data_IF_074872927618
#
_entry.id   IF_074872927618
#
_cell.length_a   1.000
_cell.length_b   1.000
_cell.length_c   1.000
_cell.angle_alpha   90.00
_cell.angle_beta   90.00
_cell.angle_gamma   90.00
#
_symmetry.space_group_name_H-M   'P 1'
#
loop_
_entity.id
_entity.type
_entity.pdbx_description
1 polymer ?
#
# COMPACT_ATOMS: atom_id res chain seq x y z
N UNK A 1 -23.12 -15.06 -10.24
CA UNK A 1 -21.93 -16.26 -10.65
C UNK A 1 -20.86 -15.53 -9.14
N UNK A 2 -20.85 -16.71 -8.38
CA UNK A 2 -19.79 -16.56 -7.37
C UNK A 2 -18.55 -16.48 -7.09
N UNK A 3 -17.62 -15.68 -6.75
CA UNK A 3 -16.09 -15.09 -7.32
C UNK A 3 -15.71 -15.57 -5.92
N UNK A 4 -14.16 -16.08 -5.66
CA UNK A 4 -13.75 -16.21 -4.78
C UNK A 4 -12.25 -15.66 -5.03
N UNK A 5 -11.74 -14.01 -4.33
CA UNK A 5 -10.71 -13.63 -4.73
C UNK A 5 -9.69 -13.65 -3.45
N UNK A 6 -8.78 -13.86 -3.81
CA UNK A 6 -7.12 -14.64 -2.87
C UNK A 6 -6.04 -13.37 -2.92
N UNK A 7 -5.77 -12.58 -2.28
CA UNK A 7 -5.30 -11.93 -1.62
C UNK A 7 -4.68 -11.95 0.27
N UNK A 8 -3.70 -12.74 0.45
CA UNK A 8 -3.78 -13.05 2.09
C UNK A 8 -2.77 -11.84 2.97
N UNK A 9 -1.47 -11.12 2.18
CA UNK A 9 -1.43 -9.61 2.80
C UNK A 9 -0.77 -9.26 1.32
N UNK A 10 0.02 -7.75 1.78
CA UNK A 10 -0.41 -7.09 2.58
C UNK A 10 -1.33 -6.01 2.40
N UNK A 11 -0.82 -4.99 3.56
CA UNK A 11 -1.75 -3.76 3.82
C UNK A 11 -1.64 -3.64 1.86
N UNK A 12 -0.58 -2.57 1.62
CA UNK A 12 -0.78 -2.28 0.35
C UNK A 12 -1.49 -2.86 -0.68
N UNK A 13 -0.78 -3.95 -0.81
CA UNK A 13 -1.21 -4.92 -2.10
C UNK A 13 -2.96 -5.38 -1.86
N UNK A 14 -3.50 -5.15 -0.41
CA UNK A 14 -4.69 -5.30 -0.31
C UNK A 14 -5.23 -4.25 -0.82
N UNK A 15 -5.12 -3.01 -0.72
CA UNK A 15 -5.72 -1.75 -1.26
C UNK A 15 -5.55 -1.85 -2.75
N UNK A 16 -4.75 -2.26 -3.32
CA UNK A 16 -4.48 -2.61 -4.86
C UNK A 16 -5.35 -3.59 -5.41
N UNK A 17 -5.93 -4.41 -4.78
CA UNK A 17 -6.91 -5.24 -5.42
C UNK A 17 -8.07 -4.54 -5.55
N UNK A 18 -8.40 -3.21 -4.95
CA UNK A 18 -10.22 -2.77 -4.76
C UNK A 18 -10.52 -2.82 -6.09
N UNK A 19 -9.94 -1.83 -7.38
CA UNK A 19 -10.25 -1.70 -8.33
C UNK A 19 -11.07 -3.28 -8.93
N UNK A 20 -10.31 -4.39 -8.55
CA UNK A 20 -10.95 -5.63 -9.60
C UNK A 20 -12.00 -5.92 -8.51
N UNK A 21 -12.06 -6.00 -7.52
CA UNK A 21 -13.34 -6.25 -6.63
C UNK A 21 -15.01 -5.45 -6.84
N UNK A 22 -14.23 -3.74 -6.65
CA UNK A 22 -15.41 -3.00 -7.72
C UNK A 22 -15.67 -3.66 -9.13
N UNK A 23 -14.85 -3.45 -10.02
CA UNK A 23 -15.30 -3.40 -11.38
C UNK A 23 -15.75 -5.14 -11.44
N UNK A 24 -15.32 -5.94 -10.74
CA UNK A 24 -16.51 -7.37 -10.76
C UNK A 24 -17.58 -7.10 -10.12
N UNK A 25 -18.17 -6.46 -9.01
CA UNK A 25 -19.28 -6.19 -8.77
C UNK A 25 -19.93 -5.23 -9.47
N UNK A 26 -19.47 -3.94 -9.82
CA UNK A 26 -20.58 -3.72 -10.73
C UNK A 26 -20.61 -4.29 -11.97
N UNK A 27 -19.72 -4.71 -13.01
CA UNK A 27 -19.79 -4.91 -14.07
C UNK A 27 -20.26 -6.32 -14.11
N UNK A 28 -19.97 -7.52 -13.75
CA UNK A 28 -20.39 -8.70 -13.49
C UNK A 28 -21.41 -8.99 -13.06
N UNK A 29 -21.85 -8.16 -11.74
CA UNK A 29 -22.98 -8.65 -11.12
C UNK A 29 -22.68 -9.47 -9.91
N UNK A 30 -21.32 -10.06 -9.70
CA UNK A 30 -20.67 -11.05 -8.90
C UNK A 30 -21.34 -10.93 -7.39
N UNK A 31 -21.16 -12.32 -7.13
CA UNK A 31 -21.36 -12.54 -5.38
C UNK A 31 -19.94 -12.82 -4.80
N UNK A 32 -19.67 -11.30 -4.47
CA UNK A 32 -17.75 -11.89 -4.18
C UNK A 32 -17.42 -12.30 -2.76
N UNK A 33 -16.56 -12.94 -2.86
CA UNK A 33 -15.89 -13.38 -1.56
C UNK A 33 -14.50 -13.41 -1.58
N UNK A 34 -13.93 -12.88 -0.26
CA UNK A 34 -12.68 -12.42 -0.45
C UNK A 34 -11.65 -13.38 0.69
N UNK A 35 -10.34 -14.03 0.14
CA UNK A 35 -9.65 -14.65 1.58
C UNK A 35 -8.69 -14.20 1.47
N UNK A 36 -8.64 -13.41 2.86
CA UNK A 36 -6.91 -12.92 3.47
C UNK A 36 -6.95 -13.69 4.75
N UNK A 37 -5.42 -12.99 5.12
CA UNK A 37 -4.93 -13.54 6.68
C UNK A 37 -5.76 -12.46 7.71
N UNK A 38 -6.62 -13.29 9.09
CA UNK A 38 -6.72 -12.83 9.88
C UNK A 38 -6.79 -11.05 9.95
N UNK A 39 -5.45 -10.68 10.80
CA UNK A 39 -4.61 -9.71 10.72
C UNK A 39 -5.00 -8.61 9.66
N UNK A 40 -5.62 -8.84 8.57
CA UNK A 40 -5.89 -8.00 7.52
C UNK A 40 -7.30 -7.99 7.31
N UNK A 41 -7.90 -8.94 7.96
CA UNK A 41 -9.36 -9.03 7.40
C UNK A 41 -10.24 -7.42 7.68
N UNK A 42 -9.58 -6.55 8.89
CA UNK A 42 -10.46 -5.35 8.77
C UNK A 42 -10.42 -4.57 7.84
N UNK A 43 -9.43 -4.68 7.23
CA UNK A 43 -8.94 -3.59 5.90
C UNK A 43 -10.38 -3.82 4.72
N UNK A 44 -11.19 -4.48 4.52
CA UNK A 44 -12.06 -5.25 4.04
C UNK A 44 -13.54 -5.34 4.28
N UNK A 45 -13.50 -5.33 5.87
CA UNK A 45 -14.95 -5.30 6.34
C UNK A 45 -15.80 -4.03 6.51
N UNK A 46 -15.58 -2.79 5.70
CA UNK A 46 -16.12 -1.83 5.63
C UNK A 46 -16.55 -1.96 3.92
N UNK A 47 -15.87 -2.76 3.18
CA UNK A 47 -16.07 -2.63 1.74
C UNK A 47 -17.27 -2.95 1.18
N UNK A 48 -17.62 -1.87 0.96
CA UNK A 48 -19.58 -2.73 0.57
C UNK A 48 -19.62 -3.32 -1.18
N UNK A 49 -17.91 -3.86 -1.76
CA UNK A 49 -18.16 -4.60 -2.67
C UNK A 49 -17.90 -5.96 -2.54
N UNK A 50 -17.69 -6.52 -1.34
CA UNK A 50 -17.54 -7.36 -0.81
C UNK A 50 -18.75 -7.82 -0.02
N UNK A 51 -19.09 -9.42 -0.27
CA UNK A 51 -19.75 -10.05 0.18
C UNK A 51 -19.99 -10.53 1.46
N UNK A 52 -18.71 -11.43 1.40
CA UNK A 52 -18.16 -12.31 2.95
C UNK A 52 -16.63 -11.97 2.44
N UNK A 53 -16.01 -12.13 3.69
CA UNK A 53 -14.53 -12.33 3.72
C UNK A 53 -14.47 -12.92 4.72
N UNK A 54 -13.64 -14.28 4.48
CA UNK A 54 -13.02 -15.61 4.92
C UNK A 54 -11.58 -14.78 5.36
N UNK A 55 -11.12 -16.08 6.55
CA UNK A 55 -10.06 -15.35 7.09
C UNK A 55 -9.17 -16.23 8.03
N UNK A 56 -8.11 -16.72 7.78
CA UNK A 56 -6.96 -17.92 8.51
C UNK A 56 -5.90 -16.86 9.03
N UNK A 57 -5.81 -17.91 10.00
CA UNK A 57 -4.62 -17.33 11.19
C UNK A 57 -3.15 -18.06 10.76
N UNK A 58 -3.29 -18.68 10.75
CA UNK A 58 -1.77 -19.85 10.47
C UNK A 58 -1.51 -20.13 9.16
N UNK A 59 -2.61 -21.15 8.78
CA UNK A 59 -2.74 -21.95 7.61
C UNK A 59 -4.23 -22.00 6.62
N UNK A 60 -4.06 -21.79 5.90
CA UNK A 60 -5.46 -21.96 4.71
C UNK A 60 -6.59 -22.84 4.91
N UNK A 61 -6.05 -24.26 5.49
CA UNK A 61 -6.35 -25.58 5.53
C UNK A 61 -7.99 -25.15 6.63
N UNK A 62 -7.49 -24.01 8.06
CA UNK A 62 -8.59 -23.74 8.78
C UNK A 62 -9.84 -23.17 8.00
N UNK A 63 -10.32 -22.82 6.90
CA UNK A 63 -10.82 -22.10 5.85
C UNK A 63 -11.51 -23.18 4.89
N UNK A 64 -10.53 -23.97 4.35
CA UNK A 64 -10.99 -24.78 2.96
C UNK A 64 -12.23 -25.27 2.94
N UNK A 65 -12.83 -26.24 4.29
CA UNK A 65 -13.91 -26.71 3.99
C UNK A 65 -15.08 -25.85 4.15
N UNK A 66 -15.33 -24.42 4.68
CA UNK A 66 -16.43 -23.61 4.32
C UNK A 66 -16.25 -22.84 2.80
N UNK A 67 -15.24 -22.89 2.58
CA UNK A 67 -14.54 -22.18 1.29
C UNK A 67 -15.30 -23.47 0.04
N UNK A 68 -15.32 -24.75 0.35
CA UNK A 68 -15.85 -25.83 -0.44
C UNK A 68 -17.28 -25.51 -0.48
N UNK A 69 -18.00 -25.60 1.00
CA UNK A 69 -19.71 -25.13 0.90
C UNK A 69 -19.69 -24.52 -0.13
N UNK A 70 -19.06 -23.40 -0.31
CA UNK A 70 -20.06 -22.20 -1.00
C UNK A 70 -19.98 -22.44 -2.67
N UNK A 71 -19.41 -23.42 -2.96
CA UNK A 71 -19.56 -23.51 -4.79
C UNK A 71 -19.51 -22.45 -5.83
N UNK A 72 -18.31 -22.19 -5.40
CA UNK A 72 -17.58 -21.03 -6.31
C UNK A 72 -17.17 -21.25 -8.04
N UNK A 73 -17.67 -20.23 -8.42
CA UNK A 73 -17.55 -20.57 -9.80
C UNK A 73 -16.07 -20.04 -10.76
N UNK A 74 -15.64 -18.97 -9.87
CA UNK A 74 -14.09 -18.78 -10.00
C UNK A 74 -13.12 -18.57 -8.76
N UNK A 75 -12.14 -18.74 -9.52
CA UNK A 75 -11.09 -18.47 -8.28
C UNK A 75 -10.02 -17.29 -8.73
N UNK A 76 -10.00 -15.83 -8.64
CA UNK A 76 -9.19 -14.83 -8.92
C UNK A 76 -8.18 -14.76 -8.14
N UNK A 77 -6.89 -15.39 -8.42
CA UNK A 77 -5.68 -15.33 -7.51
C UNK A 77 -4.56 -14.22 -7.53
N UNK A 78 -4.83 -13.34 -6.88
CA UNK A 78 -4.44 -12.24 -6.79
C UNK A 78 -3.31 -12.19 -5.33
N UNK A 79 -2.83 -13.31 -5.35
CA UNK A 79 -1.75 -13.67 -4.32
C UNK A 79 -0.89 -14.26 -5.29
N UNK A 80 -0.99 -15.73 -6.20
CA UNK A 80 0.01 -16.55 -6.74
C UNK A 80 0.92 -16.99 -6.48
N UNK A 81 0.70 -17.71 -4.68
CA UNK A 81 1.68 -18.27 -3.93
C UNK A 81 1.36 -20.45 -4.01
N UNK A 82 2.03 -20.69 -3.07
CA UNK A 82 2.25 -21.98 -2.43
C UNK A 82 0.88 -21.92 -1.77
N UNK A 83 0.53 -21.24 -1.07
CA UNK A 83 -0.64 -21.15 -0.33
C UNK A 83 -1.90 -21.10 -1.22
N UNK A 84 -1.69 -20.01 -2.08
CA UNK A 84 -3.27 -19.66 -2.87
C UNK A 84 -3.09 -21.13 -3.91
N UNK A 85 -2.48 -21.72 -4.43
CA UNK A 85 -2.12 -22.89 -5.51
C UNK A 85 -3.15 -23.97 -4.76
N UNK A 86 -2.70 -24.71 -3.08
CA UNK A 86 -3.44 -25.02 -2.14
C UNK A 86 -4.72 -24.77 -1.92
N UNK A 87 -5.42 -23.24 -2.00
CA UNK A 87 -6.02 -22.95 -2.01
C UNK A 87 -7.53 -23.77 -3.54
N UNK A 88 -6.77 -23.13 -4.95
CA UNK A 88 -7.42 -23.59 -5.87
C UNK A 88 -7.59 -25.14 -6.11
N UNK A 89 -6.29 -25.93 -5.82
CA UNK A 89 -6.32 -27.69 -5.46
C UNK A 89 -7.66 -27.95 -4.62
N UNK A 90 -7.51 -27.45 -3.71
CA UNK A 90 -8.88 -27.87 -2.88
C UNK A 90 -10.00 -27.73 -3.11
N UNK A 91 -10.70 -26.43 -3.83
CA UNK A 91 -12.29 -25.89 -4.64
C UNK A 91 -12.49 -26.63 -5.94
N UNK A 92 -11.35 -27.18 -6.58
CA UNK A 92 -11.35 -28.05 -7.82
C UNK A 92 -11.88 -27.01 -9.01
N UNK A 93 -11.67 -25.25 -9.05
CA UNK A 93 -13.18 -24.74 -9.86
C UNK A 93 -11.62 -23.85 -10.74
N UNK A 94 -12.22 -23.77 -11.85
CA UNK A 94 -11.26 -22.33 -12.72
C UNK A 94 -10.86 -21.57 -12.07
N UNK A 95 -9.49 -21.10 -12.39
CA UNK A 95 -9.05 -20.42 -11.75
C UNK A 95 -8.46 -18.92 -12.78
N UNK A 96 -7.87 -18.16 -12.13
CA UNK A 96 -7.02 -16.84 -13.11
C UNK A 96 -6.36 -16.46 -12.04
N UNK A 97 -5.19 -16.49 -12.15
CA UNK A 97 -3.73 -15.95 -11.34
C UNK A 97 -3.22 -14.79 -12.11
N UNK A 98 -2.70 -13.12 -11.04
CA UNK A 98 -2.37 -12.82 -12.13
C UNK A 98 -0.48 -12.83 -12.29
N UNK A 99 0.06 -12.46 -13.40
CA UNK A 99 1.26 -12.10 -13.54
C UNK A 99 2.48 -11.56 -12.72
N UNK A 100 3.18 -11.93 -11.92
CA UNK A 100 4.26 -11.91 -10.86
C UNK A 100 5.29 -10.82 -11.84
N UNK A 101 5.69 -11.01 -12.31
CA UNK A 101 6.19 -11.02 -13.68
C UNK A 101 7.82 -10.79 -12.90
N UNK A 102 8.03 -11.88 -12.19
CA UNK A 102 9.24 -12.23 -11.08
C UNK A 102 10.51 -12.19 -11.60
N UNK A 103 10.44 -13.22 -13.05
CA UNK A 103 11.61 -13.54 -13.97
C UNK A 103 12.12 -11.77 -13.96
N UNK A 104 11.26 -11.35 -14.67
CA UNK A 104 11.80 -9.46 -14.95
C UNK A 104 12.45 -8.89 -13.71
N UNK A 105 11.52 -8.81 -12.82
CA UNK A 105 12.07 -8.70 -11.44
C UNK A 105 13.76 -8.90 -10.92
N UNK A 106 13.84 -10.28 -11.27
CA UNK A 106 15.20 -11.14 -10.81
C UNK A 106 15.98 -10.63 -11.86
N UNK A 107 15.84 -10.34 -13.29
CA UNK A 107 16.93 -10.04 -14.07
C UNK A 107 17.50 -8.49 -13.49
N UNK A 108 16.76 -7.66 -13.43
CA UNK A 108 17.26 -5.85 -13.34
C UNK A 108 17.22 -6.26 -11.74
N UNK A 109 17.41 -6.95 -10.41
CA UNK A 109 17.67 -6.99 -9.37
C UNK A 109 19.27 -7.85 -9.58
N UNK A 110 19.14 -8.63 -10.21
CA UNK A 110 20.54 -9.31 -10.29
C UNK A 110 21.57 -8.72 -11.33
N UNK A 111 21.11 -8.60 -12.76
CA UNK A 111 22.13 -7.99 -14.08
C UNK A 111 22.01 -6.52 -14.07
N UNK A 112 20.73 -5.63 -13.69
CA UNK A 112 20.75 -4.12 -13.96
C UNK A 112 19.93 -4.32 -15.14
N UNK A 113 19.85 -5.38 -15.83
CA UNK A 113 18.93 -5.19 -17.13
C UNK A 113 17.46 -5.24 -16.52
N UNK A 114 16.91 -3.97 -17.78
CA UNK A 114 15.60 -3.68 -17.28
C UNK A 114 14.56 -4.25 -18.59
N UNK A 115 13.64 -5.48 -18.41
CA UNK A 115 13.25 -6.29 -19.06
C UNK A 115 11.56 -5.24 -17.94
N UNK A 116 11.20 -4.67 -17.33
CA UNK A 116 10.39 -4.39 -16.61
C UNK A 116 8.91 -4.22 -17.86
N UNK A 117 7.93 -4.53 -17.39
CA UNK A 117 6.47 -4.37 -18.74
C UNK A 117 6.27 -3.14 -18.53
N UNK A 118 6.69 -1.97 -18.01
CA UNK A 118 5.92 -0.75 -17.10
C UNK A 118 4.17 -0.86 -17.40
N UNK A 119 4.15 -1.55 -16.62
CA UNK A 119 2.56 -1.53 -16.31
C UNK A 119 2.63 -1.79 -14.72
N UNK A 120 1.27 -0.91 -14.42
CA UNK A 120 1.00 -0.90 -13.35
C UNK A 120 0.79 -1.92 -12.42
N UNK A 121 0.43 -2.55 -11.22
CA UNK A 121 0.12 -3.97 -10.52
C UNK A 121 -1.48 -4.03 -10.72
N UNK A 122 -2.19 -3.17 -10.76
CA UNK A 122 -3.60 -2.84 -10.46
C UNK A 122 -3.85 -3.56 -12.25
N UNK A 123 -3.07 -3.26 -13.08
CA UNK A 123 -3.58 -3.53 -14.47
C UNK A 123 -3.39 -4.58 -14.82
N UNK A 124 -2.06 -5.11 -14.45
CA UNK A 124 -1.94 -7.00 -13.83
C UNK A 124 -2.91 -7.30 -13.40
N UNK A 125 -3.47 -6.88 -12.25
CA UNK A 125 -4.29 -7.78 -11.53
C UNK A 125 -5.60 -7.75 -12.20
N UNK A 126 -6.48 -6.87 -13.03
CA UNK A 126 -7.53 -6.64 -13.76
C UNK A 126 -7.41 -7.39 -14.84
N UNK A 127 -5.96 -7.71 -15.36
CA UNK A 127 -5.74 -8.80 -16.39
C UNK A 127 -6.62 -10.32 -16.51
N UNK A 128 -6.50 -10.50 -14.64
CA UNK A 128 -7.30 -11.59 -14.60
C UNK A 128 -8.37 -12.11 -15.14
N UNK A 129 -9.35 -10.61 -14.89
CA UNK A 129 -11.02 -10.69 -15.06
C UNK A 129 -11.01 -10.07 -16.21
N UNK A 130 -10.36 -9.98 -17.41
CA UNK A 130 -10.40 -9.90 -18.67
C UNK A 130 -11.47 -10.49 -19.27
N UNK A 131 -11.61 -11.73 -19.47
CA UNK A 131 -12.21 -12.42 -19.95
C UNK A 131 -13.79 -12.79 -18.99
N UNK A 132 -13.87 -11.84 -18.63
CA UNK A 132 -15.30 -11.64 -18.16
C UNK A 132 -16.32 -10.86 -18.78
N UNK A 133 -15.08 -10.28 -19.51
CA UNK A 133 -15.63 -8.71 -20.02
C UNK A 133 -15.62 -7.26 -19.16
N UNK A 134 -14.76 -8.04 -17.64
CA UNK A 134 -14.79 -6.85 -16.94
C UNK A 134 -13.06 -5.92 -17.27
N UNK A 135 -13.33 -4.39 -17.20
CA UNK A 135 -12.90 -4.01 -17.55
C UNK A 135 -12.59 -2.73 -16.32
N UNK A 136 -11.24 -1.99 -16.40
CA UNK A 136 -10.79 -0.93 -15.49
C UNK A 136 -11.55 0.41 -15.79
N UNK A 137 -12.29 0.67 -14.62
CA UNK A 137 -13.75 1.74 -14.66
C UNK A 137 -12.78 3.36 -14.65
N UNK A 138 -11.34 3.21 -14.24
CA UNK A 138 -10.90 4.65 -14.07
C UNK A 138 -10.72 5.45 -13.06
N UNK A 139 -11.47 4.49 -11.52
CA UNK A 139 -12.05 5.52 -10.89
C UNK A 139 -10.41 5.57 -9.62
N UNK A 140 -9.43 4.52 -9.92
CA UNK A 140 -8.59 4.66 -9.14
C UNK A 140 -8.59 3.47 -7.67
N UNK A 141 -8.19 3.26 -6.76
CA UNK A 141 -8.63 2.59 -5.51
C UNK A 141 -9.21 3.61 -4.63
N UNK A 142 -9.51 2.00 -3.85
CA UNK A 142 -10.82 2.43 -3.06
C UNK A 142 -10.22 2.03 -1.28
N UNK A 143 -10.52 2.60 -0.39
CA UNK A 143 -10.41 2.58 1.31
C UNK A 143 -11.61 2.92 1.91
N UNK A 144 -12.18 2.08 2.86
CA UNK A 144 -13.63 2.66 3.74
C UNK A 144 -12.72 2.27 5.22
N UNK A 145 -13.28 3.54 5.31
CA UNK A 145 -12.86 4.08 7.25
C UNK A 145 -14.63 3.17 7.70
N UNK A 146 -14.80 2.09 8.69
CA UNK A 146 -15.64 1.94 9.64
C UNK A 146 -15.83 3.32 10.13
N UNK A 147 -17.51 3.91 10.40
CA UNK A 147 -17.60 5.25 10.89
C UNK A 147 -16.91 5.21 12.69
N UNK A 148 -17.19 4.31 13.08
CA UNK A 148 -16.53 3.87 14.58
C UNK A 148 -14.77 4.43 14.55
N UNK A 149 -14.68 4.21 13.34
CA UNK A 149 -12.73 4.32 13.31
C UNK A 149 -12.73 5.77 12.68
N UNK A 150 -13.32 6.51 12.47
CA UNK A 150 -13.66 8.15 12.02
C UNK A 150 -12.17 8.89 13.48
N UNK A 151 -11.79 9.92 13.30
CA UNK A 151 -11.17 10.32 14.07
C UNK A 151 -11.04 12.18 13.73
N UNK A 152 -11.18 12.57 14.95
CA UNK A 152 -11.65 14.16 14.58
C UNK A 152 -9.95 14.52 14.91
N UNK A 153 -9.18 15.22 14.16
CA UNK A 153 -7.69 15.20 13.97
C UNK A 153 -7.68 16.77 15.28
N UNK A 154 -8.63 17.74 15.32
CA UNK A 154 -8.57 18.57 16.40
C UNK A 154 -8.81 18.18 18.16
N UNK A 155 -9.38 16.95 18.33
CA UNK A 155 -9.32 16.16 19.27
C UNK A 155 -8.04 15.79 19.53
N UNK A 156 -7.15 15.27 18.70
CA UNK A 156 -6.03 14.79 18.84
C UNK A 156 -4.81 15.88 19.23
N UNK A 157 -4.84 17.03 18.94
CA UNK A 157 -3.99 18.30 19.03
C UNK A 157 -4.74 19.28 18.44
N UNK A 158 -5.08 20.57 19.56
CA UNK A 158 -5.30 21.79 19.05
C UNK A 158 -4.92 22.37 17.92
N UNK A 159 -3.68 22.06 17.54
CA UNK A 159 -2.94 23.27 16.20
C UNK A 159 -3.33 21.95 14.76
N UNK A 160 -4.22 21.08 14.87
CA UNK A 160 -5.02 20.34 13.81
C UNK A 160 -6.07 20.25 13.32
N UNK A 161 -5.77 20.79 12.12
CA UNK A 161 -7.69 20.97 11.29
C UNK A 161 -7.23 20.48 10.17
N UNK A 162 -8.34 19.90 9.70
CA UNK A 162 -8.32 19.48 8.10
C UNK A 162 -7.80 20.21 7.23
N UNK A 163 -6.86 19.50 6.47
CA UNK A 163 -6.27 20.37 5.40
C UNK A 163 -5.17 21.40 6.04
N UNK A 164 -5.16 21.37 6.85
CA UNK A 164 -3.82 22.24 7.34
C UNK A 164 -2.47 21.26 8.24
N UNK A 165 -2.33 20.20 7.83
CA UNK A 165 -1.04 19.39 8.19
C UNK A 165 -0.81 18.08 7.18
N UNK A 166 0.61 17.98 7.51
CA UNK A 166 1.14 17.15 6.65
C UNK A 166 1.30 15.54 7.08
N UNK A 167 0.34 14.69 6.54
CA UNK A 167 0.80 13.07 7.81
C UNK A 167 1.93 12.46 6.78
N UNK A 168 2.70 12.24 8.02
CA UNK A 168 3.96 11.42 7.58
C UNK A 168 3.97 10.08 8.50
N UNK A 169 3.93 9.09 7.37
CA UNK A 169 4.02 7.78 7.35
C UNK A 169 5.95 7.14 7.69
N UNK A 170 6.07 6.63 8.65
CA UNK A 170 7.34 7.03 9.26
C UNK A 170 7.13 4.93 9.17
N UNK A 171 6.70 4.13 9.02
CA UNK A 171 6.91 2.79 9.12
C UNK A 171 6.72 2.30 7.36
N UNK A 172 7.50 1.30 7.46
CA UNK A 172 7.55 0.67 6.48
C UNK A 172 7.95 -1.01 6.73
N UNK A 173 8.11 -2.22 6.17
CA UNK A 173 7.67 -3.49 6.96
C UNK A 173 9.96 -3.59 6.69
N UNK A 174 10.05 -3.42 5.94
CA UNK A 174 11.83 -3.38 5.68
C UNK A 174 12.78 -2.09 6.02
N UNK A 175 13.73 -2.14 6.96
CA UNK A 175 14.49 -0.71 7.55
C UNK A 175 15.25 -0.14 5.95
N UNK A 176 15.40 -0.95 5.25
CA UNK A 176 15.82 -0.68 3.71
C UNK A 176 14.41 0.25 3.14
N UNK A 177 13.76 0.38 3.77
CA UNK A 177 12.84 1.47 2.69
C UNK A 177 12.34 2.35 3.65
N UNK A 178 13.42 3.32 4.63
CA UNK A 178 12.83 3.98 5.73
C UNK A 178 14.06 5.40 5.62
N UNK A 179 13.27 6.41 5.42
CA UNK A 179 14.66 7.52 6.09
C UNK A 179 15.35 7.61 7.37
N UNK A 180 16.51 7.58 7.38
CA UNK A 180 17.16 7.39 8.68
C UNK A 180 16.43 9.06 9.78
N UNK A 181 16.13 8.35 10.64
CA UNK A 181 15.63 9.16 12.07
C UNK A 181 15.77 10.49 11.64
N UNK A 182 17.25 10.69 11.32
CA UNK A 182 18.15 12.27 11.94
C UNK A 182 17.45 13.00 10.07
N UNK A 183 17.00 12.33 9.44
CA UNK A 183 16.69 13.12 7.96
C UNK A 183 15.05 13.27 8.39
N UNK A 184 14.64 12.06 8.82
CA UNK A 184 13.27 12.66 9.28
C UNK A 184 13.16 13.94 10.05
N UNK A 185 13.64 13.95 11.23
CA UNK A 185 13.27 14.82 11.86
C UNK A 185 13.92 16.26 11.23
N UNK A 186 14.63 16.21 10.07
CA UNK A 186 15.35 17.62 9.72
C UNK A 186 14.49 18.34 8.78
N UNK A 187 13.62 17.08 7.97
CA UNK A 187 12.71 17.11 7.00
C UNK A 187 11.21 18.00 7.86
N UNK A 188 10.98 17.48 9.03
CA UNK A 188 9.79 17.44 9.94
C UNK A 188 10.48 19.30 10.27
N UNK A 189 11.45 19.62 10.62
CA UNK A 189 11.74 20.66 11.28
C UNK A 189 12.16 21.97 10.23
N UNK A 190 12.44 21.42 9.02
CA UNK A 190 12.20 22.57 7.97
C UNK A 190 10.67 22.84 7.43
N UNK A 191 10.01 21.75 7.87
CA UNK A 191 8.73 21.82 7.46
C UNK A 191 7.75 23.39 7.54
N UNK A 192 7.27 23.80 7.20
CA UNK A 192 6.74 24.78 7.93
C UNK A 192 4.79 24.72 8.23
N UNK A 193 4.47 23.60 7.86
CA UNK A 193 2.79 23.26 8.49
C UNK A 193 3.34 22.11 9.74
N UNK A 194 2.54 22.17 10.02
CA UNK A 194 2.09 20.88 11.46
C UNK A 194 2.39 19.58 10.68
N UNK A 195 3.44 18.88 10.86
CA UNK A 195 3.34 17.54 10.42
C UNK A 195 3.07 16.40 11.88
N UNK A 196 2.16 15.29 11.46
CA UNK A 196 1.62 14.11 11.76
C UNK A 196 2.29 12.98 11.60
N UNK A 197 2.90 12.41 12.72
CA UNK A 197 4.04 11.01 12.30
C UNK A 197 3.16 9.79 13.13
N UNK A 198 2.65 8.93 11.89
CA UNK A 198 2.14 7.74 11.27
C UNK A 198 3.37 6.67 11.39
N UNK A 199 2.44 5.89 12.22
CA UNK A 199 3.44 4.59 12.57
C UNK A 199 2.87 3.64 13.34
N UNK A 200 3.21 1.98 12.98
CA UNK A 200 2.69 1.17 13.94
C UNK A 200 3.70 1.31 15.30
N UNK A 201 3.71 0.07 16.33
CA UNK A 201 4.14 -0.19 17.49
C UNK A 201 6.05 -0.45 17.55
N UNK A 202 5.95 -0.66 15.76
CA UNK A 202 7.62 -0.83 15.46
C UNK A 202 7.88 0.70 15.50
N UNK A 203 7.66 1.57 15.09
CA UNK A 203 8.35 3.06 14.69
C UNK A 203 7.91 3.70 16.26
N UNK A 204 7.33 3.34 17.08
CA UNK A 204 7.17 4.14 18.22
C UNK A 204 8.82 4.76 18.73
N UNK A 205 9.78 4.04 18.95
CA UNK A 205 10.94 4.06 19.58
C UNK A 205 11.68 5.27 18.56
N UNK A 206 11.87 4.77 17.49
CA UNK A 206 12.44 5.63 16.43
C UNK A 206 12.03 7.37 16.01
N UNK A 207 10.65 7.28 16.54
CA UNK A 207 9.62 8.89 16.41
C UNK A 207 10.13 9.35 17.74
N UNK A 208 10.45 9.02 18.52
CA UNK A 208 10.51 9.81 19.60
C UNK A 208 11.87 10.82 19.41
N UNK A 209 12.53 10.60 18.54
CA UNK A 209 13.39 11.30 18.55
C UNK A 209 13.45 12.30 17.16
N UNK A 210 12.21 12.61 16.92
CA UNK A 210 11.62 13.26 15.90
C UNK A 210 10.93 13.96 16.43
N UNK A 211 11.50 15.38 16.85
CA UNK A 211 11.12 16.83 18.09
C UNK A 211 11.02 17.44 16.95
N UNK A 212 9.79 18.87 17.66
CA UNK A 212 9.70 19.65 17.04
C UNK A 212 7.98 20.23 17.83
N UNK A 213 8.20 21.65 17.00
CA UNK A 213 7.15 22.56 17.87
C UNK A 213 6.02 22.46 16.96
N UNK A 214 5.86 22.29 15.54
CA UNK A 214 4.69 21.23 15.02
C UNK A 214 4.59 20.03 14.20
N UNK A 215 5.64 18.96 15.60
CA UNK A 215 5.33 17.82 15.25
C UNK A 215 4.49 16.94 16.38
N UNK A 216 3.12 16.29 15.88
CA UNK A 216 2.36 15.88 16.36
C UNK A 216 2.66 13.62 16.08
N UNK A 217 3.56 13.33 17.45
CA UNK A 217 3.63 12.21 17.33
C UNK A 217 2.34 11.36 17.60
N UNK A 218 1.98 10.14 16.45
CA UNK A 218 0.50 8.93 16.67
C UNK A 218 1.13 8.24 16.69
N UNK A 219 2.88 7.80 16.48
CA UNK A 219 2.85 6.03 16.60
C UNK A 219 2.54 5.51 17.38
N UNK A 220 2.00 4.57 17.03
CA UNK A 220 2.09 3.51 17.78
C UNK A 220 0.25 3.74 18.17
N UNK A 221 -0.54 4.65 18.72
CA UNK A 221 -1.48 5.14 19.53
C UNK A 221 -2.57 4.96 18.77
N UNK A 222 -2.41 4.78 16.96
CA UNK A 222 -3.37 4.67 16.19
C UNK A 222 -3.93 3.30 15.85
N UNK A 223 -4.98 2.88 15.62
CA UNK A 223 -5.28 1.62 14.22
C UNK A 223 -5.38 2.04 13.21
N UNK A 224 -4.86 1.16 11.93
CA UNK A 224 -4.94 1.30 10.40
C UNK A 224 -6.15 2.24 10.48
N UNK A 225 -7.36 1.95 10.33
CA UNK A 225 -8.53 2.63 10.31
C UNK A 225 -8.21 4.06 10.60
N UNK A 226 -7.94 4.45 11.75
CA UNK A 226 -7.48 5.90 12.29
C UNK A 226 -6.64 6.42 11.85
N UNK A 227 -5.69 5.85 11.58
CA UNK A 227 -4.31 6.51 10.76
C UNK A 227 -5.13 6.85 9.08
N UNK A 228 -5.14 5.26 8.70
CA UNK A 228 -6.28 6.32 7.56
C UNK A 228 -7.44 7.47 7.28
N UNK A 229 -8.18 7.49 8.28
CA UNK A 229 -8.58 8.95 8.81
C UNK A 229 -7.36 10.16 8.86
N UNK A 230 -6.71 9.62 9.42
CA UNK A 230 -5.76 10.87 9.99
C UNK A 230 -5.33 11.19 8.27
N UNK A 231 -4.87 10.46 7.65
CA UNK A 231 -4.34 10.54 6.07
C UNK A 231 -5.24 11.47 5.69
N UNK A 232 -6.70 10.86 5.54
CA UNK A 232 -7.54 11.40 4.13
C UNK A 232 -8.13 13.06 5.03
N UNK A 233 -7.71 13.05 6.12
CA UNK A 233 -7.95 14.59 6.37
C UNK A 233 -6.22 15.57 6.36
N UNK A 234 -5.81 14.94 5.73
CA UNK A 234 -4.21 15.52 5.92
C UNK A 234 -4.19 16.40 4.33
N UNK A 235 -3.41 17.78 4.22
CA UNK A 235 -3.28 18.13 2.61
C UNK A 235 -2.49 17.60 1.92
N UNK A 236 -1.21 16.91 2.53
CA UNK A 236 -0.01 16.35 1.59
C UNK A 236 0.11 14.96 2.90
N UNK A 237 0.71 13.99 1.60
CA UNK A 237 1.35 12.69 2.83
C UNK A 237 2.78 12.98 2.28
N UNK A 238 3.20 12.76 2.74
CA UNK A 238 4.90 11.96 2.77
C UNK A 238 5.18 10.98 3.19
N UNK A 239 5.33 9.62 2.46
CA UNK A 239 5.85 8.69 2.38
C UNK A 239 6.79 7.59 2.19
N UNK A 240 6.83 6.16 2.31
CA UNK A 240 7.87 5.20 2.16
C UNK A 240 6.88 4.57 0.66
N UNK A 241 7.48 3.16 0.29
CA UNK A 241 6.67 2.16 0.01
C UNK A 241 6.32 1.66 0.99
N UNK A 242 4.92 1.80 1.52
CA UNK A 242 4.08 1.34 2.37
C UNK A 242 2.81 1.39 1.16
N UNK A 243 1.91 0.13 2.89
CA UNK A 243 0.45 -0.07 2.91
C UNK A 243 -0.01 1.52 2.94
N UNK A 244 -0.01 2.58 3.68
CA UNK A 244 -0.46 3.81 4.02
C UNK A 244 -0.03 4.69 2.77
N UNK A 245 0.86 4.83 1.80
CA UNK A 245 0.85 5.29 0.69
C UNK A 245 -0.32 4.62 -0.37
N UNK A 246 -0.53 3.90 -0.97
CA UNK A 246 -1.95 3.32 -1.58
C UNK A 246 -3.50 3.81 -0.75
N UNK A 247 -2.94 4.18 0.66
CA UNK A 247 -4.57 4.11 1.22
C UNK A 247 -4.56 5.92 0.75
N UNK A 248 -3.55 6.75 0.83
CA UNK A 248 -3.55 7.61 0.59
C UNK A 248 -4.21 8.51 -0.44
N UNK A 249 -3.38 7.24 -1.80
CA UNK A 249 -3.88 7.30 -3.25
C UNK A 249 -5.20 7.05 -3.48
N UNK A 250 -5.84 6.02 -2.72
CA UNK A 250 -7.64 5.97 -2.34
C UNK A 250 -8.51 7.35 -1.91
N UNK A 251 -7.39 8.07 -1.15
CA UNK A 251 -8.22 9.03 -0.77
C UNK A 251 -7.38 10.19 -2.00
N UNK A 252 -7.65 9.77 -2.89
CA UNK A 252 -6.50 10.84 -3.95
C UNK A 252 -5.75 12.35 -3.28
N UNK A 253 -4.96 11.62 -2.41
CA UNK A 253 -3.77 12.70 -1.15
C UNK A 253 -2.54 13.37 -2.50
N UNK A 254 -2.25 14.58 -2.76
CA UNK A 254 -1.06 14.72 -2.89
C UNK A 254 0.08 13.45 -1.96
N UNK A 255 0.84 13.50 -2.65
CA UNK A 255 1.69 12.39 -2.19
C UNK A 255 3.25 12.69 -2.41
N UNK A 256 4.41 12.62 -1.77
CA UNK A 256 5.47 12.49 -1.56
C UNK A 256 6.01 10.82 -1.18
N UNK A 257 6.32 10.02 -2.34
CA UNK A 257 6.64 8.81 -2.23
C UNK A 257 8.32 8.54 -1.98
N UNK A 258 9.16 8.30 -0.85
CA UNK A 258 10.53 8.27 -0.93
C UNK A 258 10.92 7.04 -1.16
N UNK A 259 11.45 6.63 -1.88
CA UNK A 259 11.93 5.14 -2.62
C UNK A 259 13.65 4.80 -2.12
N UNK A 260 13.59 3.98 -1.23
CA UNK A 260 15.04 3.25 -1.16
C UNK A 260 15.50 1.83 -1.86
N UNK A 261 15.51 1.69 -1.24
CA UNK A 261 15.83 0.02 -1.84
C UNK A 261 15.18 -0.34 -3.42
N UNK A 262 13.78 -0.37 -3.44
CA UNK A 262 13.04 -0.38 -4.29
C UNK A 262 12.93 0.42 -5.37
N UNK A 263 12.09 0.03 -6.59
CA UNK A 263 11.74 1.33 -7.44
C UNK A 263 10.73 1.71 -7.85
N UNK A 264 9.90 2.64 -8.28
CA UNK A 264 8.63 2.38 -8.39
C UNK A 264 8.75 1.61 -9.98
N UNK A 265 9.45 1.66 -10.84
CA UNK A 265 9.48 0.55 -11.71
C UNK A 265 9.22 -0.87 -11.97
N UNK A 266 8.66 -1.41 -10.54
CA UNK A 266 8.05 -2.62 -10.14
C UNK A 266 7.17 -2.61 -10.43
N UNK A 267 5.91 -1.37 -10.17
CA UNK A 267 4.71 -0.88 -10.51
C UNK A 267 3.93 -1.52 -9.60
N UNK A 268 4.30 -0.45 -8.07
CA UNK A 268 3.72 -0.45 -7.13
C UNK A 268 4.06 1.08 -6.79
N UNK A 269 3.66 2.03 -7.09
CA UNK A 269 3.51 3.49 -7.05
C UNK A 269 2.28 3.87 -6.70
N UNK A 270 1.88 5.07 -5.96
CA UNK A 270 0.70 5.43 -5.67
C UNK A 270 0.05 5.15 -6.85
N UNK A 271 -1.56 4.82 -7.31
CA UNK A 271 -2.63 4.59 -8.03
C UNK A 271 -3.68 5.61 -8.39
N UNK A 272 -3.69 6.55 -8.86
CA UNK A 272 -4.99 7.22 -9.06
C UNK A 272 -5.93 7.12 -10.62
N UNK A 273 -7.27 7.84 -9.71
CA UNK A 273 -8.10 7.94 -11.16
C UNK A 273 -7.11 8.20 -12.40
N UNK A 274 -7.81 7.82 -13.40
CA UNK A 274 -7.34 7.91 -14.95
C UNK A 274 -7.31 9.57 -15.50
N UNK A 275 -6.24 10.04 -15.42
CA UNK A 275 -5.79 11.44 -15.68
C UNK A 275 -5.43 12.06 -14.77
N UNK A 276 -5.37 11.43 -13.40
CA UNK A 276 -4.89 11.92 -12.11
C UNK A 276 -3.28 11.70 -11.85
N UNK A 277 -3.09 12.44 -11.39
CA UNK A 277 -1.55 11.92 -10.96
C UNK A 277 -0.68 13.37 -9.68
N UNK A 278 -0.89 12.95 -8.85
CA UNK A 278 -0.81 13.80 -7.79
C UNK A 278 0.38 12.91 -6.67
N UNK A 279 0.92 12.02 -7.59
CA UNK A 279 2.64 11.66 -6.96
C UNK A 279 3.81 11.86 -7.39
N UNK A 280 4.71 12.52 -6.37
CA UNK A 280 5.79 12.81 -6.69
C UNK A 280 6.63 12.11 -5.74
N UNK A 281 7.93 11.28 -6.59
CA UNK A 281 8.64 9.96 -6.14
C UNK A 281 10.04 10.75 -6.19
N UNK A 282 10.69 10.72 -4.91
CA UNK A 282 11.96 10.75 -4.59
C UNK A 282 12.86 9.77 -4.30
N UNK A 283 13.77 9.88 -4.96
CA UNK A 283 14.67 8.35 -5.23
C UNK A 283 15.75 9.04 -5.70
N UNK A 284 17.36 8.29 -5.12
CA UNK A 284 18.33 8.75 -5.80
C UNK A 284 19.14 7.31 -6.71
N UNK A 285 18.98 8.77 -8.02
CA UNK A 285 18.86 8.06 -9.16
C UNK A 285 20.68 7.62 -9.41
N UNK A 286 20.89 6.65 -10.40
CA UNK A 286 22.24 6.50 -10.78
C UNK A 286 23.06 5.25 -10.01
N UNK A 287 22.44 4.60 -8.76
CA UNK A 287 23.30 3.77 -7.68
C UNK A 287 23.42 2.79 -8.75
N UNK A 288 24.31 1.87 -8.90
CA UNK A 288 24.46 0.96 -9.29
C UNK A 288 23.87 -0.47 -8.65
N UNK A 289 23.83 -0.44 -7.60
CA UNK A 289 23.37 -1.27 -6.44
C UNK A 289 21.70 -0.81 -6.12
N UNK A 290 20.98 -0.30 -7.00
CA UNK A 290 19.34 -0.11 -7.01
C UNK A 290 18.66 -0.95 -8.20
N UNK A 291 17.85 -1.40 -8.13
CA UNK A 291 17.33 -2.09 -6.71
C UNK A 291 18.30 -3.06 -6.56
N UNK A 292 18.36 -3.37 -5.07
CA UNK A 292 19.04 -4.32 -4.13
C UNK A 292 18.19 -5.39 -3.98
N UNK A 293 17.10 -5.58 -4.11
CA UNK A 293 16.17 -6.24 -3.45
C UNK A 293 14.95 -6.04 -4.48
N UNK A 294 13.83 -6.95 -4.41
CA UNK A 294 12.31 -6.98 -5.15
C UNK A 294 11.55 -6.52 -3.58
N UNK A 295 11.79 -6.34 -2.53
CA UNK A 295 11.04 -6.53 -1.30
C UNK A 295 11.61 -5.20 -0.42
N UNK A 296 13.03 -4.99 0.15
CA UNK A 296 13.33 -4.94 1.14
C UNK A 296 14.72 -5.87 1.96
N UNK A 297 15.05 -4.84 3.13
CA UNK A 297 16.45 -6.22 3.79
C UNK A 297 16.02 -5.05 5.42
N UNK A 298 16.12 -5.50 6.22
CA UNK A 298 16.52 -5.53 7.92
C UNK A 298 17.48 -4.36 7.82
N UNK A 299 18.85 -4.31 6.93
CA UNK A 299 20.06 -3.52 6.87
C UNK A 299 20.49 -3.50 5.64
N UNK A 300 20.69 -2.44 5.09
CA UNK A 300 21.56 -2.19 3.70
C UNK A 300 22.82 -3.75 3.56
N UNK A 301 22.63 -4.37 2.41
CA UNK A 301 23.98 -5.25 2.36
C UNK A 301 25.46 -4.55 1.88
N UNK A 302 25.30 -3.34 1.42
CA UNK A 302 26.26 -2.78 0.70
C UNK A 302 26.76 -1.89 2.38
N UNK A 303 25.73 -1.72 3.38
CA UNK A 303 26.28 -0.68 4.61
C UNK A 303 26.29 0.84 3.85
N UNK A 304 26.07 1.19 2.96
CA UNK A 304 26.64 2.53 3.06
C UNK A 304 25.11 3.27 2.62
N UNK A 305 24.06 2.29 2.73
CA UNK A 305 22.83 2.97 2.31
C UNK A 305 22.45 4.40 2.24
N UNK A 306 23.36 4.24 0.76
CA UNK A 306 22.93 5.82 -0.13
C UNK A 306 22.09 5.86 -0.55
N UNK A 307 21.49 5.19 -1.15
CA UNK A 307 20.04 5.09 -1.84
C UNK A 307 19.03 5.76 -0.42
N UNK A 308 19.12 6.57 0.62
CA UNK A 308 18.04 6.85 1.96
C UNK A 308 19.00 8.25 2.12
N UNK A 309 20.52 7.76 2.56
CA UNK A 309 21.35 8.12 3.27
C UNK A 309 21.43 10.00 2.19
N UNK A 310 21.46 9.46 1.06
CA UNK A 310 22.09 11.07 -0.27
C UNK A 310 20.38 11.42 -0.70
N UNK A 311 19.41 11.02 -0.21
CA UNK A 311 17.98 11.53 -0.56
C UNK A 311 18.45 13.08 0.13
N UNK A 312 17.81 13.80 -1.19
CA UNK A 312 18.18 15.77 -1.14
C UNK A 312 16.76 16.00 -0.21
N UNK A 313 16.61 16.30 0.68
CA UNK A 313 15.93 16.95 1.63
C UNK A 313 14.91 18.05 0.55
N UNK A 314 15.92 19.02 0.38
CA UNK A 314 15.23 20.29 -0.60
C UNK A 314 14.40 19.12 -1.49
N UNK A 315 14.59 18.44 -2.15
CA UNK A 315 13.42 17.76 -2.90
C UNK A 315 12.48 17.58 -2.41
N UNK A 316 12.12 17.03 -1.40
CA UNK A 316 11.23 16.72 -0.50
C UNK A 316 10.00 17.85 0.02
N UNK A 317 11.30 18.40 0.62
CA UNK A 317 9.93 20.22 1.15
C UNK A 317 9.32 20.82 -0.02
N UNK A 318 10.19 20.73 -1.48
CA UNK A 318 9.97 21.44 -2.76
C UNK A 318 8.43 20.75 -3.14
N UNK A 319 8.85 19.19 -2.89
CA UNK A 319 7.04 18.92 -3.37
C UNK A 319 6.33 18.43 -2.21
N UNK A 320 6.39 18.92 -1.14
CA UNK A 320 5.57 19.09 -0.21
C UNK A 320 4.69 20.47 -0.06
N UNK A 321 5.05 21.69 -0.88
CA UNK A 321 4.51 23.08 -0.87
C UNK A 321 3.97 22.70 -1.81
N UNK A 322 2.61 22.62 -1.44
CA UNK A 322 1.24 22.46 -2.22
C UNK A 322 1.16 23.81 -2.97
N UNK A 323 1.10 24.17 -4.46
CA UNK A 323 0.73 25.08 -5.19
C UNK A 323 -0.63 25.77 -4.25
N UNK A 324 -0.81 27.43 -4.04
CA UNK A 324 -1.52 27.87 -3.63
C UNK A 324 -2.73 28.04 -4.67
#
# INVERSE_FOLDING_TARGET
MKILVLRFSSIGDIVLTTPVVRCLKKQAGAELHYLTKEIFAPILAANPYIDRVFSFKKDVSEVLHDLRSEKYDLVVDLHHNLRSLRVKWALHRPARSFDKINFEKWLLVNTGIDRLPNVHIVHRYMATVRRLGVVYDGAGLDYFIPPEEEVRVSALSGSLAPGNYIAFALGATHATKRLPVQKAAEICRKTDQPVVLLGGKAEVEASRAILGPNVVNLCGQLTLHQSASVVRQACAVLTHDTGLMHIAAAFRKPIVSVWGNTVPAFGMFPFYPTGMDLNTSVEVKGLSCRPCSKIGYDRCPRKHFRCMNDIREAEILSALRLPE
#
